data_IF_321611529266
#
_entry.id   IF_321611529266
#
_cell.length_a   1.000
_cell.length_b   1.000
_cell.length_c   1.000
_cell.angle_alpha   90.00
_cell.angle_beta   90.00
_cell.angle_gamma   90.00
#
_symmetry.space_group_name_H-M   'P 1'
#
loop_
_entity.id
_entity.type
_entity.pdbx_description
1 polymer ?
#
# COMPACT_ATOMS: atom_id res chain seq x y z
N UNK A 1 23.75 11.23 5.77
CA UNK A 1 22.18 10.84 5.71
C UNK A 1 21.93 11.21 4.02
N UNK A 2 22.94 11.19 3.57
CA UNK A 2 23.36 11.93 1.68
C UNK A 2 22.65 10.27 0.86
N UNK A 3 23.49 9.42 1.15
CA UNK A 3 23.64 8.52 0.10
C UNK A 3 22.09 7.23 0.40
N UNK A 4 21.44 7.48 0.89
CA UNK A 4 19.94 6.76 1.20
C UNK A 4 19.09 7.59 0.07
N UNK A 5 19.04 9.11 -0.04
CA UNK A 5 18.34 9.98 -0.54
C UNK A 5 18.54 9.75 -2.39
N UNK A 6 19.64 9.81 -2.77
CA UNK A 6 20.52 9.38 -4.07
C UNK A 6 19.70 8.40 -4.46
N UNK A 7 19.70 7.08 -3.63
CA UNK A 7 19.44 5.85 -4.32
C UNK A 7 17.80 5.92 -4.56
N UNK A 8 16.67 6.61 -3.67
CA UNK A 8 15.64 6.90 -3.79
C UNK A 8 14.86 7.40 -5.10
N UNK A 9 15.76 8.22 -5.42
CA UNK A 9 15.91 9.27 -6.96
C UNK A 9 15.49 8.37 -7.90
N UNK A 10 16.77 7.59 -7.63
CA UNK A 10 16.81 6.97 -9.08
C UNK A 10 16.03 5.80 -9.22
N UNK A 11 15.43 5.38 -7.96
CA UNK A 11 14.35 3.96 -8.66
C UNK A 11 13.23 4.54 -8.31
N UNK A 12 12.87 5.54 -8.17
CA UNK A 12 11.36 6.51 -8.76
C UNK A 12 11.75 7.05 -9.92
N UNK A 13 12.42 7.31 -10.39
CA UNK A 13 12.64 7.66 -12.09
C UNK A 13 12.47 6.07 -12.77
N UNK A 14 13.12 5.20 -12.04
CA UNK A 14 12.53 3.70 -12.92
C UNK A 14 11.43 3.57 -13.06
N UNK A 15 10.82 3.29 -11.63
CA UNK A 15 9.46 3.49 -11.45
C UNK A 15 8.33 4.31 -12.51
N UNK A 16 8.80 5.56 -12.33
CA UNK A 16 8.09 6.06 -13.18
C UNK A 16 7.99 6.31 -14.94
N UNK A 17 9.10 5.54 -15.38
CA UNK A 17 9.23 5.15 -16.59
C UNK A 17 8.20 3.69 -16.65
N UNK A 18 8.10 2.94 -16.25
CA UNK A 18 7.24 1.73 -16.29
C UNK A 18 5.71 2.25 -16.30
N UNK A 19 5.64 3.31 -15.36
CA UNK A 19 4.56 3.44 -15.00
C UNK A 19 3.88 4.74 -16.21
N UNK A 20 4.50 5.11 -16.67
CA UNK A 20 3.94 5.95 -17.74
C UNK A 20 4.00 5.08 -19.09
N UNK A 21 4.99 4.15 -19.30
CA UNK A 21 4.86 3.44 -20.78
C UNK A 21 3.57 2.57 -20.67
N UNK A 22 3.31 2.21 -19.34
CA UNK A 22 1.78 1.60 -18.83
C UNK A 22 0.57 2.29 -18.87
N UNK A 23 0.74 3.77 -18.68
CA UNK A 23 -0.40 4.60 -18.58
C UNK A 23 -1.08 4.17 -17.17
N UNK A 24 -0.47 4.16 -16.54
CA UNK A 24 -0.69 4.25 -15.10
C UNK A 24 -0.63 5.15 -14.03
N UNK A 25 -1.64 5.94 -13.65
CA UNK A 25 -1.85 6.82 -12.87
C UNK A 25 -1.21 6.03 -11.23
N UNK A 26 -0.57 6.86 -10.54
CA UNK A 26 0.20 6.96 -9.42
C UNK A 26 0.02 7.93 -8.57
N UNK A 27 0.25 7.53 -6.83
CA UNK A 27 0.52 8.95 -5.88
C UNK A 27 1.26 8.33 -5.24
N UNK A 28 2.13 9.20 -4.23
CA UNK A 28 2.91 8.48 -2.86
C UNK A 28 1.61 8.33 -1.86
N UNK A 29 2.10 7.37 -1.18
CA UNK A 29 1.04 6.88 -0.03
C UNK A 29 0.44 8.21 0.94
N UNK A 30 -0.76 7.87 1.48
CA UNK A 30 -0.89 8.90 2.63
C UNK A 30 -0.11 9.29 3.64
N UNK A 31 0.37 7.73 4.09
CA UNK A 31 1.50 8.01 5.17
C UNK A 31 2.88 8.59 4.88
N UNK A 32 3.77 7.93 3.49
CA UNK A 32 4.75 8.86 2.82
C UNK A 32 4.33 10.48 2.57
N UNK A 33 3.25 10.81 2.22
CA UNK A 33 2.82 12.54 2.69
C UNK A 33 2.93 13.07 3.77
N UNK A 34 2.07 12.33 4.71
CA UNK A 34 2.56 12.74 5.84
C UNK A 34 3.53 13.00 6.32
N UNK A 35 4.53 12.29 6.17
CA UNK A 35 6.29 12.09 6.67
C UNK A 35 6.99 13.14 6.17
N UNK A 36 6.46 13.16 4.92
CA UNK A 36 7.26 14.64 4.28
C UNK A 36 6.69 15.62 4.76
N UNK A 37 5.72 16.03 4.79
CA UNK A 37 4.76 17.39 5.13
C UNK A 37 5.72 17.76 6.60
N UNK A 38 5.56 16.60 7.44
CA UNK A 38 5.67 17.06 8.69
C UNK A 38 7.15 17.47 9.03
N UNK A 39 8.19 16.92 7.82
CA UNK A 39 9.91 17.50 8.16
C UNK A 39 10.30 15.60 8.72
N UNK A 40 9.39 14.93 9.04
CA UNK A 40 9.81 13.80 9.86
C UNK A 40 11.07 13.46 9.16
N UNK A 41 12.41 13.32 10.05
CA UNK A 41 13.72 12.93 9.92
C UNK A 41 13.55 11.22 9.44
N UNK A 42 12.89 10.89 10.62
CA UNK A 42 12.99 9.32 10.76
C UNK A 42 11.56 8.21 9.73
N UNK A 43 12.24 8.72 8.40
CA UNK A 43 11.12 7.65 7.28
C UNK A 43 11.34 6.30 7.76
N UNK A 44 10.00 5.24 8.42
CA UNK A 44 9.81 4.15 8.18
C UNK A 44 10.25 3.14 7.01
N UNK A 45 9.70 3.85 5.66
CA UNK A 45 10.02 3.57 4.35
C UNK A 45 9.22 4.40 3.56
N UNK A 46 9.73 4.15 2.26
CA UNK A 46 8.85 5.64 1.26
C UNK A 46 7.50 4.62 0.21
N UNK A 47 6.92 4.95 0.29
CA UNK A 47 5.48 3.92 -0.14
C UNK A 47 4.53 4.53 -1.35
N UNK A 48 4.26 4.16 -2.03
CA UNK A 48 3.01 4.65 -3.66
C UNK A 48 1.75 4.16 -3.13
N UNK A 49 0.94 4.89 -3.86
CA UNK A 49 -0.60 4.10 -4.21
C UNK A 49 -0.26 3.55 -5.65
N UNK A 50 -1.18 2.12 -5.65
CA UNK A 50 -1.05 2.31 -7.20
C UNK A 50 -3.14 1.72 -7.13
N UNK A 51 -3.73 1.64 -7.92
CA UNK A 51 -4.86 0.83 -8.03
C UNK A 51 -4.71 -0.76 -8.32
N UNK A 52 -5.34 -1.68 -7.14
CA UNK A 52 -4.91 -3.11 -7.32
C UNK A 52 -4.75 -3.96 -8.43
N UNK A 53 -5.80 -3.89 -9.48
CA UNK A 53 -5.70 -4.35 -10.88
C UNK A 53 -4.58 -3.59 -11.45
N UNK A 54 -3.86 -2.60 -11.34
CA UNK A 54 -2.87 -2.19 -12.21
C UNK A 54 -1.68 -3.01 -11.67
N UNK A 55 -1.63 -2.42 -10.25
CA UNK A 55 -0.11 -3.68 -9.65
C UNK A 55 -0.44 -5.33 -9.94
N UNK A 56 -1.88 -5.68 -9.72
CA UNK A 56 -1.63 -7.08 -10.57
C UNK A 56 -1.14 -7.79 -12.38
N UNK A 57 -1.15 -6.37 -13.05
CA UNK A 57 -1.02 -6.08 -14.48
C UNK A 57 0.85 -6.28 -14.35
N UNK A 58 1.07 -5.68 -13.41
CA UNK A 58 2.35 -5.23 -13.39
C UNK A 58 3.18 -6.05 -13.14
N UNK A 59 2.40 -6.81 -12.13
CA UNK A 59 3.12 -8.17 -11.51
C UNK A 59 3.66 -9.38 -12.76
N UNK A 60 2.28 -9.34 -13.26
CA UNK A 60 2.85 -10.15 -14.46
C UNK A 60 3.52 -9.49 -15.62
N UNK A 61 3.93 -8.93 -15.57
CA UNK A 61 4.59 -8.20 -17.25
C UNK A 61 5.85 -7.91 -16.42
N UNK A 62 6.00 -7.47 -15.48
CA UNK A 62 7.79 -7.42 -14.84
C UNK A 62 7.68 -8.13 -13.18
N UNK A 63 7.67 -9.46 -13.29
CA UNK A 63 7.41 -9.68 -11.78
C UNK A 63 8.77 -9.94 -11.17
N UNK A 64 9.88 -9.94 -11.77
CA UNK A 64 11.29 -9.43 -11.48
C UNK A 64 11.10 -7.86 -10.15
N UNK A 65 10.08 -7.01 -10.51
CA UNK A 65 10.20 -6.00 -10.54
C UNK A 65 9.19 -5.56 -9.16
N UNK A 66 7.79 -6.33 -9.97
CA UNK A 66 6.83 -5.61 -8.83
C UNK A 66 6.25 -7.52 -8.18
N UNK A 67 6.82 -7.40 -7.04
CA UNK A 67 6.81 -8.75 -6.06
C UNK A 67 5.97 -7.93 -4.91
N UNK A 68 5.67 -9.30 -4.39
CA UNK A 68 5.05 -9.66 -3.03
C UNK A 68 5.54 -10.52 -2.08
N UNK A 69 5.53 -10.30 -1.02
CA UNK A 69 6.12 -11.29 0.10
C UNK A 69 5.57 -12.71 -0.24
N UNK A 70 6.49 -13.53 -0.24
CA UNK A 70 5.63 -15.24 -0.21
C UNK A 70 6.12 -15.77 1.30
N UNK A 71 5.73 -16.88 1.21
CA UNK A 71 6.03 -17.50 3.26
C UNK A 71 7.25 -17.42 3.89
N UNK A 72 8.43 -17.64 2.89
CA UNK A 72 9.40 -17.61 2.95
C UNK A 72 10.48 -16.39 3.73
N UNK A 73 9.71 -15.10 3.58
CA UNK A 73 10.64 -13.90 4.01
C UNK A 73 10.17 -13.52 5.64
N UNK A 74 11.52 -13.09 5.95
CA UNK A 74 11.48 -12.49 7.33
C UNK A 74 10.72 -10.79 7.57
N UNK A 75 10.09 -10.39 6.60
CA UNK A 75 9.25 -8.74 6.40
C UNK A 75 7.88 -9.58 6.34
N UNK A 76 7.50 -9.37 7.54
CA UNK A 76 5.52 -9.60 7.53
C UNK A 76 4.88 -7.95 7.20
N UNK A 77 4.51 -8.06 5.72
CA UNK A 77 3.86 -6.91 5.10
C UNK A 77 2.78 -7.61 4.61
N UNK A 78 1.33 -6.44 4.28
CA UNK A 78 0.55 -6.77 3.53
C UNK A 78 0.68 -5.91 2.08
N UNK A 79 1.83 -5.29 2.17
CA UNK A 79 2.34 -4.29 1.13
C UNK A 79 2.91 -5.30 -0.01
N UNK A 80 2.55 -5.35 -1.26
CA UNK A 80 3.52 -5.69 -2.73
C UNK A 80 4.86 -4.38 -2.26
N UNK A 81 5.54 -4.67 -3.37
CA UNK A 81 6.76 -3.62 -3.44
C UNK A 81 7.14 -3.66 -4.80
N UNK A 82 7.85 -2.52 -5.64
CA UNK A 82 9.19 -2.48 -6.35
C UNK A 82 9.85 -2.68 -6.02
N UNK A 83 10.86 -3.45 -6.50
CA UNK A 83 12.15 -3.86 -6.45
C UNK A 83 13.29 -3.13 -7.85
N UNK A 84 13.92 -2.64 -7.36
CA UNK A 84 14.90 -2.01 -7.92
C UNK A 84 16.42 -1.77 -7.19
N UNK A 85 17.45 -2.58 -7.73
CA UNK A 85 19.10 -2.30 -7.58
C UNK A 85 19.19 -1.85 -5.90
N UNK A 86 18.52 -3.69 -5.08
CA UNK A 86 18.04 -4.31 -3.76
C UNK A 86 17.55 -3.37 -3.29
N UNK A 87 16.67 -2.81 -3.50
CA UNK A 87 15.87 -1.14 -2.94
C UNK A 87 14.32 -1.73 -2.89
N UNK A 88 13.54 -1.54 -1.90
CA UNK A 88 12.07 -1.54 -2.05
C UNK A 88 11.60 -0.55 -2.12
N UNK A 89 10.60 0.24 -2.97
CA UNK A 89 9.23 0.49 -2.79
C UNK A 89 8.04 0.31 -2.43
N UNK A 90 7.14 0.63 -0.92
CA UNK A 90 6.43 -0.19 -1.07
C UNK A 90 5.28 0.44 -1.96
N UNK A 91 4.31 -0.45 -2.10
CA UNK A 91 3.09 -0.22 -3.16
C UNK A 91 1.61 -0.18 -1.62
N UNK A 92 1.33 0.39 -1.68
CA UNK A 92 -0.31 0.96 -1.12
C UNK A 92 -0.97 -0.03 -1.99
N UNK A 93 -2.43 -0.58 -2.04
CA UNK A 93 -2.94 -0.76 -2.32
C UNK A 93 -4.47 -0.11 -2.61
N UNK A 94 -5.02 0.55 -3.82
CA UNK A 94 -5.92 1.00 -3.90
C UNK A 94 -6.87 0.20 -4.36
N UNK A 95 -8.08 -0.17 -3.09
CA UNK A 95 -9.23 -0.98 -3.38
C UNK A 95 -10.76 -0.31 -3.47
N UNK A 96 -11.53 -0.12 -4.33
CA UNK A 96 -13.04 0.12 -4.41
C UNK A 96 -13.91 -0.52 -3.84
N UNK A 97 -14.28 0.07 -2.48
CA UNK A 97 -14.87 -0.96 -1.61
C UNK A 97 -16.43 -0.21 -1.16
N UNK A 98 -17.01 -0.97 -0.51
CA UNK A 98 -18.58 -0.52 0.02
C UNK A 98 -18.80 -0.29 1.72
N UNK A 99 -19.18 0.50 2.14
CA UNK A 99 -19.91 0.23 3.70
C UNK A 99 -19.94 -0.88 4.27
N UNK A 100 -21.04 -1.79 3.11
CA UNK A 100 -21.45 -3.13 3.36
C UNK A 100 -20.46 -4.02 3.76
N UNK A 101 -18.99 -4.06 2.79
CA UNK A 101 -17.81 -4.80 2.49
C UNK A 101 -17.24 -4.24 3.80
N UNK A 102 -17.34 -3.02 4.20
CA UNK A 102 -16.30 -2.67 5.00
C UNK A 102 -16.77 -3.33 6.78
N UNK A 103 -17.83 -3.31 6.94
CA UNK A 103 -18.61 -3.38 7.90
C UNK A 103 -19.22 -4.96 8.33
N UNK A 104 -19.87 -5.45 7.48
CA UNK A 104 -20.27 -6.36 7.39
C UNK A 104 -19.92 -7.75 7.00
N UNK A 105 -18.82 -8.42 6.07
CA UNK A 105 -18.25 -8.90 5.59
C UNK A 105 -16.85 -9.74 5.96
N UNK A 106 -16.27 -8.77 6.90
CA UNK A 106 -14.96 -9.25 7.44
C UNK A 106 -15.06 -10.08 8.56
N UNK A 107 -15.45 -11.76 8.32
CA UNK A 107 -14.94 -12.29 9.69
C UNK A 107 -13.73 -12.13 10.61
N UNK A 108 -14.01 -12.76 11.71
CA UNK A 108 -13.18 -12.69 12.52
C UNK A 108 -11.42 -13.15 12.21
N UNK A 109 -12.16 -14.42 11.63
CA UNK A 109 -10.98 -15.00 10.81
C UNK A 109 -10.50 -14.59 9.98
N UNK A 110 -10.68 -13.71 8.74
CA UNK A 110 -9.93 -13.04 8.00
C UNK A 110 -9.52 -12.16 8.82
N UNK A 111 -9.73 -11.43 9.54
CA UNK A 111 -9.70 -9.84 10.22
C UNK A 111 -7.87 -10.53 10.77
N UNK A 112 -8.18 -11.71 11.43
CA UNK A 112 -6.73 -12.10 11.89
C UNK A 112 -5.88 -12.68 11.26
N UNK A 113 -6.65 -13.62 10.09
CA UNK A 113 -5.31 -13.51 8.94
C UNK A 113 -4.90 -12.56 8.57
N UNK A 114 -5.56 -11.49 8.43
CA UNK A 114 -4.53 -10.16 8.14
C UNK A 114 -3.50 -9.34 9.13
N UNK A 115 -4.11 -9.64 9.94
CA UNK A 115 -3.30 -9.37 11.31
C UNK A 115 -1.97 -10.21 11.51
N UNK A 116 -2.25 -11.54 11.51
CA UNK A 116 -1.00 -12.50 11.36
C UNK A 116 -0.17 -12.21 10.30
N UNK A 117 -0.23 -11.33 9.08
CA UNK A 117 0.83 -11.29 7.81
C UNK A 117 1.26 -9.90 7.96
N UNK A 118 0.36 -8.75 8.34
CA UNK A 118 0.88 -7.31 8.41
C UNK A 118 1.69 -6.80 9.45
N UNK A 119 1.22 -7.70 10.40
CA UNK A 119 1.90 -7.73 12.13
C UNK A 119 3.68 -7.97 11.91
N UNK A 120 4.78 -7.11 12.46
CA UNK A 120 5.78 -7.52 12.46
C UNK A 120 6.19 -7.88 14.40
N UNK A 121 5.13 -7.74 15.19
CA UNK A 121 5.45 -8.20 16.61
C UNK A 121 3.55 -8.87 16.51
N UNK A 122 3.93 -10.47 17.09
CA UNK A 122 2.67 -11.03 17.52
C UNK A 122 2.60 -11.23 18.96
N UNK A 123 1.49 -10.94 19.33
CA UNK A 123 1.20 -12.32 20.47
C UNK A 123 1.28 -13.69 20.42
N UNK A 124 1.41 -14.34 21.17
CA UNK A 124 1.69 -15.29 21.63
C UNK A 124 0.55 -16.20 20.85
N UNK A 125 -0.77 -15.78 21.30
CA UNK A 125 -2.43 -15.66 20.91
C UNK A 125 -2.35 -15.82 19.07
N UNK A 126 -1.63 -14.62 18.93
CA UNK A 126 -1.75 -14.43 17.32
C UNK A 126 -1.03 -15.73 16.58
N UNK A 127 -0.11 -16.30 17.00
CA UNK A 127 0.58 -17.13 16.34
C UNK A 127 -0.23 -18.21 16.32
N UNK A 128 -0.80 -18.70 17.34
CA UNK A 128 -1.72 -20.36 17.94
C UNK A 128 -2.73 -20.11 16.63
N UNK A 129 -3.48 -19.13 16.50
CA UNK A 129 -4.50 -18.69 15.97
C UNK A 129 -4.30 -18.94 14.36
N UNK A 130 -2.85 -18.49 14.24
CA UNK A 130 -2.34 -18.27 12.55
C UNK A 130 -1.55 -19.06 12.00
N UNK A 131 -1.09 -20.71 12.90
CA UNK A 131 -0.46 -21.36 12.55
C UNK A 131 -0.36 -22.38 11.69
N UNK A 132 -1.26 -22.38 10.68
CA UNK A 132 -1.63 -22.62 9.64
C UNK A 132 -2.55 -22.00 8.61
N UNK A 133 -2.35 -20.50 8.42
CA UNK A 133 -3.10 -19.36 8.04
C UNK A 133 -1.74 -19.36 6.36
N UNK A 134 -2.69 -19.43 5.31
CA UNK A 134 -2.29 -19.20 4.15
C UNK A 134 -2.22 -17.55 4.23
N UNK A 135 -0.21 -17.46 3.19
CA UNK A 135 0.18 -16.31 3.16
C UNK A 135 -0.94 -15.35 2.50
N UNK A 136 -1.21 -13.99 3.15
CA UNK A 136 -1.84 -12.74 2.16
C UNK A 136 -1.65 -12.54 0.71
N UNK A 137 -2.16 -12.52 0.09
CA UNK A 137 -2.12 -12.29 -1.55
C UNK A 137 -2.63 -10.63 -1.75
N UNK A 138 -1.71 -9.58 -2.86
CA UNK A 138 -3.02 -8.96 -3.44
C UNK A 138 -4.46 -9.24 -3.86
N UNK A 139 -4.05 -10.45 -4.60
CA UNK A 139 -5.20 -11.08 -4.58
C UNK A 139 -6.43 -10.89 -3.68
N UNK A 140 -5.96 -11.52 -1.89
CA UNK A 140 -6.90 -11.80 -1.65
C UNK A 140 -7.91 -10.66 -0.99
N UNK A 141 -6.93 -9.54 -0.79
CA UNK A 141 -7.41 -8.08 -0.39
C UNK A 141 -8.19 -7.88 -1.17
N UNK A 142 -7.91 -7.76 -2.52
CA UNK A 142 -9.00 -7.59 -3.69
C UNK A 142 -10.02 -8.15 -3.27
N UNK A 143 -10.09 -9.51 -3.24
CA UNK A 143 -11.44 -10.24 -2.78
C UNK A 143 -11.97 -10.35 -1.23
N UNK A 144 -11.49 -9.79 -0.22
CA UNK A 144 -12.05 -9.56 0.98
C UNK A 144 -12.64 -8.24 1.05
N UNK A 145 -12.09 -7.24 0.00
CA UNK A 145 -12.86 -5.69 0.14
C UNK A 145 -13.09 -5.17 -1.16
N UNK A 146 -12.96 -5.76 -2.68
CA UNK A 146 -13.39 -4.99 -3.76
C UNK A 146 -15.05 -4.97 -3.93
N UNK A 147 -15.69 -4.06 -3.97
CA UNK A 147 -16.83 -3.87 -4.47
C UNK A 147 -17.12 -3.75 -6.28
N UNK A 148 -18.55 -4.07 -6.90
CA UNK A 148 -18.80 -3.86 -7.94
C UNK A 148 -19.25 -2.70 -8.08
N UNK A 149 -19.75 -2.06 -7.27
CA UNK A 149 -20.28 -0.88 -7.60
C UNK A 149 -19.52 0.08 -5.81
N UNK A 150 -18.94 0.59 -5.91
CA UNK A 150 -17.73 0.83 -5.02
C UNK A 150 -18.39 2.38 -4.60
N UNK A 151 -18.52 2.79 -3.02
CA UNK A 151 -18.64 3.94 -2.90
C UNK A 151 -17.85 4.69 -2.29
N UNK A 152 -16.46 3.64 -1.53
CA UNK A 152 -15.57 4.13 -1.24
C UNK A 152 -14.55 3.57 -1.34
N UNK A 153 -13.17 4.00 -1.28
CA UNK A 153 -11.77 3.60 -1.59
C UNK A 153 -11.10 3.08 -0.16
N UNK A 154 -10.55 1.38 0.13
CA UNK A 154 -9.40 1.20 1.07
C UNK A 154 -8.10 1.78 0.35
N UNK A 155 -7.41 2.54 0.84
CA UNK A 155 -5.74 2.33 0.54
C UNK A 155 -5.11 1.36 1.76
N UNK A 156 -5.11 0.69 1.32
CA UNK A 156 -3.89 -0.99 1.87
C UNK A 156 -2.78 -0.29 2.45
N UNK A 157 -2.07 -1.09 3.56
CA UNK A 157 -0.63 -0.46 4.00
C UNK A 157 0.08 -1.87 4.51
N UNK A 158 1.31 -1.93 5.40
CA UNK A 158 1.80 -2.81 6.05
C UNK A 158 0.65 -3.70 6.93
N UNK A 159 -0.36 -3.07 7.65
CA UNK A 159 -1.33 -4.21 8.58
C UNK A 159 -2.70 -3.47 8.23
N UNK A 160 -3.37 -4.18 8.30
CA UNK A 160 -4.84 -4.06 8.28
C UNK A 160 -5.56 -3.17 9.15
N UNK A 161 -4.51 -2.69 10.53
CA UNK A 161 -5.02 -1.72 11.10
C UNK A 161 -4.43 -0.35 10.98
N UNK A 162 -3.77 -0.24 9.97
CA UNK A 162 -3.33 0.96 9.03
C UNK A 162 -3.86 0.93 7.77
N UNK A 163 -4.89 0.67 7.30
CA UNK A 163 -5.83 0.68 6.36
C UNK A 163 -6.96 1.41 6.51
N UNK A 164 -6.66 3.08 5.39
CA UNK A 164 -7.47 3.83 5.71
C UNK A 164 -8.44 3.65 4.98
N UNK A 165 -9.55 4.56 4.92
CA UNK A 165 -10.80 4.76 3.97
C UNK A 165 -10.78 6.13 3.66
N UNK A 166 -11.19 6.44 2.69
CA UNK A 166 -11.59 7.16 1.84
C UNK A 166 -12.83 7.18 0.66
N UNK A 167 -13.27 8.47 0.80
CA UNK A 167 -14.75 8.53 0.20
C UNK A 167 -14.63 8.65 -1.13
N UNK A 168 -13.89 9.30 -1.65
CA UNK A 168 -13.35 9.51 -2.95
C UNK A 168 -11.87 9.48 -3.04
N UNK A 169 -11.18 9.13 -3.95
CA UNK A 169 -9.96 8.96 -4.53
C UNK A 169 -10.14 9.70 -6.26
N UNK A 170 -9.76 10.85 -6.66
CA UNK A 170 -9.87 11.43 -7.89
C UNK A 170 -8.61 11.34 -8.62
N UNK A 171 -8.63 10.88 -9.74
CA UNK A 171 -6.96 11.33 -10.32
C UNK A 171 -7.29 12.62 -11.08
N UNK A 172 -7.81 12.85 -11.37
CA UNK A 172 -7.76 14.47 -11.76
C UNK A 172 -7.52 15.86 -10.75
N UNK A 173 -7.66 15.51 -9.63
CA UNK A 173 -7.72 16.17 -8.19
C UNK A 173 -6.31 15.70 -7.64
N UNK A 174 -4.86 16.07 -8.56
CA UNK A 174 -3.73 15.08 -7.88
C UNK A 174 -3.03 16.47 -8.07
N UNK A 175 -2.13 16.78 -6.97
CA UNK A 175 -1.11 17.66 -6.82
C UNK A 175 0.21 17.18 -7.21
N UNK A 176 1.32 18.32 -7.02
CA UNK A 176 2.54 17.94 -7.11
C UNK A 176 3.02 18.39 -5.81
N UNK A 177 3.96 17.28 -5.39
CA UNK A 177 5.29 17.61 -3.78
C UNK A 177 6.24 17.64 -4.26
N UNK A 178 6.97 18.52 -3.89
CA UNK A 178 9.03 18.25 -3.89
C UNK A 178 9.33 17.16 -2.88
N UNK A 179 10.05 16.16 -3.34
CA UNK A 179 10.80 15.85 -1.86
C UNK A 179 12.05 15.39 -2.71
N UNK A 180 13.24 16.07 -2.47
CA UNK A 180 14.77 16.08 -2.05
C UNK A 180 14.89 16.26 -4.44
N UNK A 181 14.25 16.93 -4.55
CA UNK A 181 14.34 18.01 -5.90
C UNK A 181 13.47 16.83 -7.04
N UNK A 182 12.49 15.98 -6.21
CA UNK A 182 11.34 15.14 -7.18
C UNK A 182 10.18 15.43 -7.09
N UNK A 183 9.80 15.80 -8.19
CA UNK A 183 8.46 15.95 -8.02
C UNK A 183 7.65 15.07 -7.84
N UNK A 184 6.73 14.39 -7.16
CA UNK A 184 5.79 13.25 -6.66
C UNK A 184 4.00 13.82 -7.01
N UNK A 185 3.22 12.86 -7.72
CA UNK A 185 2.17 13.35 -7.79
C UNK A 185 1.36 12.66 -6.40
N UNK A 186 0.00 13.47 -5.55
CA UNK A 186 -0.59 13.50 -4.59
C UNK A 186 -1.95 13.48 -4.72
N UNK A 187 -3.09 12.66 -4.37
CA UNK A 187 -3.70 12.99 -4.01
C UNK A 187 -4.39 13.96 -2.86
N UNK A 188 -5.16 15.11 -3.52
CA UNK A 188 -5.22 16.37 -2.69
C UNK A 188 -6.45 15.55 -1.58
N UNK A 189 -6.82 14.65 -1.44
CA UNK A 189 -7.38 14.26 -0.23
C UNK A 189 -6.82 14.10 0.86
N UNK A 190 -5.61 13.36 0.40
CA UNK A 190 -4.09 13.26 1.87
C UNK A 190 -4.03 14.13 2.66
N UNK A 191 -4.67 15.82 2.23
CA UNK A 191 -4.84 16.63 3.60
C UNK A 191 -5.34 16.44 4.54
N UNK A 192 -6.98 15.64 4.30
CA UNK A 192 -7.44 15.03 5.35
C UNK A 192 -6.83 13.96 6.09
N UNK A 193 -7.45 14.36 7.87
CA UNK A 193 -6.75 13.38 8.64
C UNK A 193 -7.35 11.48 7.81
N UNK A 194 -6.47 11.02 8.65
CA UNK A 194 -6.34 9.27 8.43
C UNK A 194 -7.89 9.09 9.03
N UNK A 195 -9.06 8.18 8.17
CA UNK A 195 -9.76 7.79 8.77
C UNK A 195 -9.27 6.15 8.93
N UNK A 196 -9.58 5.47 9.80
CA UNK A 196 -8.46 3.96 10.01
C UNK A 196 -9.75 3.02 9.59
N UNK A 197 -9.56 1.99 9.02
CA UNK A 197 -10.56 0.45 8.86
C UNK A 197 -11.22 0.64 10.77
N UNK A 198 -10.62 0.00 11.25
CA UNK A 198 -10.18 -0.25 12.65
C UNK A 198 -11.21 0.76 13.37
N UNK A 199 -11.47 1.78 13.36
CA UNK A 199 -12.16 2.65 14.02
C UNK A 199 -13.63 3.05 13.36
N UNK A 200 -14.11 1.91 12.65
CA UNK A 200 -15.42 1.97 12.31
C UNK A 200 -15.93 0.89 13.01
#
# INVERSE_FOLDING_TARGET
MKCMNDNLAIIIKQLKVILIENKINWSISPFTYKQITSKNTHFRHFSICLYWENFMRLSRQYPDKFKYEMQALKERTLMPFFYFNKTKIFINLIIGTSQVNIVDKISSKTWNRLLNWGSGKRSFWLKLKALRSQCVLPRDLATIFASSKPTEYIVCDSSVNTFTIWPNLNWNNIKIVNYNGIEVPVFKEFDQPLKFLNSI
#
